data_IF_456012346401
#
_entry.id   IF_456012346401
#
_cell.length_a   1.000
_cell.length_b   1.000
_cell.length_c   1.000
_cell.angle_alpha   90.00
_cell.angle_beta   90.00
_cell.angle_gamma   90.00
#
_symmetry.space_group_name_H-M   'P 1'
#
loop_
_entity.id
_entity.type
_entity.pdbx_description
1 polymer ?
#
# COMPACT_ATOMS: atom_id res chain seq x y z
N UNK A 1 -28.28 -30.97 9.99
CA UNK A 1 -27.85 -29.39 10.81
C UNK A 1 -26.03 -29.18 10.60
N UNK A 2 -25.50 -30.32 11.36
CA UNK A 2 -24.30 -29.94 11.68
C UNK A 2 -22.92 -30.24 10.41
N UNK A 3 -23.29 -30.93 9.66
CA UNK A 3 -22.61 -30.62 8.61
C UNK A 3 -22.64 -29.46 7.76
N UNK A 4 -23.82 -28.77 7.88
CA UNK A 4 -24.49 -27.30 6.65
C UNK A 4 -23.56 -26.07 8.23
N UNK A 5 -23.53 -26.17 9.47
CA UNK A 5 -22.70 -25.48 10.12
C UNK A 5 -21.32 -25.63 10.16
N UNK A 6 -21.08 -27.01 9.95
CA UNK A 6 -19.24 -27.37 9.88
C UNK A 6 -18.99 -26.50 8.26
N UNK A 7 -20.01 -26.45 7.28
CA UNK A 7 -19.64 -26.21 5.87
C UNK A 7 -19.56 -24.70 5.78
N UNK A 8 -20.45 -23.89 6.58
CA UNK A 8 -20.59 -22.36 6.54
C UNK A 8 -19.72 -21.90 7.40
N UNK A 9 -19.02 -22.39 8.75
CA UNK A 9 -18.06 -22.04 9.57
C UNK A 9 -16.41 -22.22 8.78
N UNK A 10 -16.39 -23.16 7.72
CA UNK A 10 -15.15 -23.18 7.33
C UNK A 10 -15.30 -22.63 6.33
N UNK A 11 -16.61 -22.29 5.63
CA UNK A 11 -16.15 -21.00 4.16
C UNK A 11 -16.37 -19.65 5.25
N UNK A 12 -16.09 -19.44 5.94
CA UNK A 12 -16.31 -17.96 6.58
C UNK A 12 -14.95 -18.17 7.19
N UNK A 13 -14.11 -18.86 7.64
CA UNK A 13 -12.76 -19.08 7.89
C UNK A 13 -12.21 -18.62 6.83
N UNK A 14 -11.77 -19.63 5.53
CA UNK A 14 -11.56 -19.18 4.32
C UNK A 14 -10.95 -17.98 4.07
N UNK A 15 -12.61 -17.54 3.69
CA UNK A 15 -12.70 -16.14 3.85
C UNK A 15 -11.82 -15.07 4.45
N UNK A 16 -11.65 -14.92 5.97
CA UNK A 16 -10.87 -14.47 7.03
C UNK A 16 -9.16 -14.44 6.35
N UNK A 17 -9.23 -15.88 6.24
CA UNK A 17 -7.67 -16.17 5.48
C UNK A 17 -7.20 -14.88 4.70
N UNK A 18 -7.98 -15.30 3.63
CA UNK A 18 -7.94 -14.61 2.65
C UNK A 18 -7.49 -13.15 2.60
N UNK A 19 -8.65 -12.57 3.55
CA UNK A 19 -8.79 -11.52 4.16
C UNK A 19 -6.99 -10.85 4.65
N UNK A 20 -7.12 -11.24 5.34
CA UNK A 20 -5.73 -11.22 6.48
C UNK A 20 -4.33 -11.63 5.53
N UNK A 21 -4.41 -12.03 4.71
CA UNK A 21 -2.95 -12.57 3.45
C UNK A 21 -3.35 -11.05 2.82
N UNK A 22 -4.34 -10.58 1.83
CA UNK A 22 -4.07 -9.25 1.38
C UNK A 22 -3.66 -8.03 2.36
N UNK A 23 -4.68 -8.66 3.51
CA UNK A 23 -3.81 -7.35 4.30
C UNK A 23 -2.59 -7.38 4.54
N UNK A 24 -1.50 -8.15 5.00
CA UNK A 24 -0.06 -8.43 5.42
C UNK A 24 0.37 -7.79 4.28
N UNK A 25 -0.12 -8.51 3.01
CA UNK A 25 0.59 -7.94 1.82
C UNK A 25 0.79 -6.32 1.11
N UNK A 26 -0.17 -5.86 1.92
CA UNK A 26 -0.31 -4.28 1.80
C UNK A 26 0.58 -3.65 2.88
N UNK A 27 0.63 -3.99 3.95
CA UNK A 27 1.47 -3.90 4.68
C UNK A 27 2.97 -4.08 4.14
N UNK A 28 3.94 -5.25 3.83
CA UNK A 28 4.95 -5.32 3.25
C UNK A 28 4.92 -4.71 2.50
N UNK A 29 4.36 -4.53 1.36
CA UNK A 29 4.84 -3.46 0.31
C UNK A 29 4.63 -2.01 0.72
N UNK A 30 4.16 -1.60 1.56
CA UNK A 30 4.34 -0.30 2.48
C UNK A 30 5.89 -0.29 2.90
N UNK A 31 6.10 -0.89 3.54
CA UNK A 31 7.31 -1.10 4.73
C UNK A 31 8.60 -1.34 3.39
N UNK A 32 8.60 -2.16 2.54
CA UNK A 32 9.62 -2.92 1.33
C UNK A 32 9.69 -1.08 0.67
N UNK A 33 8.37 -0.86 -0.08
CA UNK A 33 8.48 0.59 -0.27
C UNK A 33 9.41 1.88 0.18
N UNK A 34 8.84 1.85 1.32
CA UNK A 34 9.51 3.22 2.13
C UNK A 34 11.07 3.19 2.55
N UNK A 35 11.37 1.10 3.21
CA UNK A 35 12.32 1.04 3.05
C UNK A 35 13.63 1.90 1.67
N UNK A 36 12.97 0.82 0.73
CA UNK A 36 14.02 0.97 -0.53
C UNK A 36 14.40 2.18 -0.56
N UNK A 37 13.38 3.44 -0.40
CA UNK A 37 13.58 4.51 -0.77
C UNK A 37 14.55 5.82 -0.14
N UNK A 38 13.87 5.01 0.95
CA UNK A 38 15.71 5.63 2.31
C UNK A 38 16.64 5.21 1.73
N UNK A 39 16.74 3.62 1.39
CA UNK A 39 18.16 3.11 1.25
C UNK A 39 19.04 4.34 -0.11
N UNK A 40 17.74 4.51 -1.10
CA UNK A 40 18.27 5.15 -2.50
C UNK A 40 17.62 5.88 -2.86
N UNK A 41 17.07 7.27 -2.31
CA UNK A 41 16.16 8.20 -2.65
C UNK A 41 16.57 8.73 -4.55
N UNK A 42 17.43 8.66 -4.81
CA UNK A 42 17.74 9.63 -6.23
C UNK A 42 17.35 9.37 -7.08
N UNK A 43 16.45 8.00 -7.72
CA UNK A 43 15.68 7.66 -8.75
C UNK A 43 14.28 8.05 -8.63
N UNK A 44 13.61 8.40 -7.19
CA UNK A 44 12.14 8.93 -7.14
C UNK A 44 12.85 10.21 -7.73
N UNK A 45 13.58 11.06 -6.41
CA UNK A 45 13.67 12.53 -6.76
C UNK A 45 14.09 12.67 -7.97
N UNK A 46 14.97 12.47 -9.35
CA UNK A 46 15.37 12.92 -10.70
C UNK A 46 13.94 12.60 -11.40
N UNK A 47 12.96 11.50 -11.36
CA UNK A 47 11.84 11.41 -11.68
C UNK A 47 10.64 12.61 -10.81
N UNK A 48 10.54 13.29 -9.51
CA UNK A 48 9.89 14.50 -9.32
C UNK A 48 10.43 15.56 -10.17
N UNK A 49 11.98 15.89 -10.31
CA UNK A 49 12.05 17.04 -10.82
C UNK A 49 11.94 16.76 -12.46
N UNK A 50 11.86 15.36 -13.12
CA UNK A 50 11.62 15.46 -14.45
C UNK A 50 9.59 16.10 -14.49
N UNK A 51 8.81 15.90 -13.56
CA UNK A 51 7.31 15.57 -13.62
C UNK A 51 7.61 17.40 -13.44
N UNK A 52 7.73 18.02 -12.28
CA UNK A 52 7.39 18.46 -11.62
C UNK A 52 8.27 19.91 -11.94
N UNK A 53 7.36 20.93 -12.33
CA UNK A 53 8.34 22.35 -12.60
C UNK A 53 8.06 22.63 -11.17
N UNK A 54 8.53 22.56 -9.98
CA UNK A 54 8.70 23.22 -8.63
C UNK A 54 10.09 23.91 -8.27
N UNK A 55 10.19 23.98 -6.90
CA UNK A 55 11.22 24.29 -6.46
C UNK A 55 11.93 23.01 -5.79
N UNK A 56 12.95 23.07 -5.82
CA UNK A 56 13.80 21.61 -5.69
C UNK A 56 13.81 21.38 -4.77
N UNK A 57 13.84 22.45 -3.54
CA UNK A 57 13.78 22.06 -1.97
C UNK A 57 12.43 21.50 -1.40
N UNK A 58 11.16 21.83 -2.67
CA UNK A 58 10.18 21.15 -2.26
C UNK A 58 9.50 19.50 -2.68
N UNK A 59 10.94 19.10 -3.81
CA UNK A 59 11.19 17.61 -4.67
C UNK A 59 11.75 17.16 -3.53
N UNK A 60 12.83 17.78 -2.76
CA UNK A 60 13.43 17.27 -1.64
C UNK A 60 13.17 16.84 -0.60
N UNK A 61 11.92 17.65 -0.05
CA UNK A 61 11.09 17.48 0.93
C UNK A 61 10.16 16.59 0.54
N UNK A 62 9.71 16.33 -0.27
CA UNK A 62 8.87 15.62 -0.64
C UNK A 62 9.31 14.00 -1.32
N UNK A 63 10.25 14.31 -1.71
CA UNK A 63 11.12 12.56 -1.28
C UNK A 63 11.60 12.03 -0.54
N UNK A 64 11.79 12.64 0.65
CA UNK A 64 12.39 12.55 2.05
C UNK A 64 10.59 11.99 3.11
N UNK A 65 9.49 13.05 3.18
CA UNK A 65 8.43 12.87 3.45
C UNK A 65 8.01 11.50 3.48
N UNK A 66 7.88 11.02 2.16
CA UNK A 66 6.84 10.13 1.19
C UNK A 66 6.98 8.98 1.89
N UNK A 67 8.74 8.12 2.12
CA UNK A 67 9.01 6.71 2.66
C UNK A 67 8.76 6.97 4.18
N UNK A 68 8.52 8.52 4.82
CA UNK A 68 8.06 8.04 6.05
C UNK A 68 6.86 8.14 6.25
N UNK A 69 6.14 8.28 5.70
CA UNK A 69 4.44 8.26 5.33
C UNK A 69 4.21 7.07 5.46
N UNK A 70 4.71 6.10 4.07
CA UNK A 70 4.80 4.90 3.78
C UNK A 70 5.25 3.57 4.80
N UNK A 71 6.27 3.63 5.77
CA UNK A 71 6.44 3.03 6.92
C UNK A 71 5.68 3.57 8.09
N UNK A 72 5.35 4.52 8.08
CA UNK A 72 4.44 4.77 9.22
C UNK A 72 2.97 4.19 8.82
N UNK A 73 2.33 4.54 7.63
CA UNK A 73 1.31 3.45 8.00
C UNK A 73 1.30 2.33 7.73
N UNK A 74 2.65 1.50 7.13
CA UNK A 74 3.12 -0.15 7.45
C UNK A 74 2.85 -0.39 8.64
N UNK A 75 3.63 0.57 9.78
CA UNK A 75 3.51 0.18 11.02
C UNK A 75 2.37 0.52 12.35
N UNK A 76 1.43 1.47 11.61
CA UNK A 76 -0.07 1.61 11.79
C UNK A 76 -0.52 0.37 12.22
N UNK A 77 -0.32 0.01 10.51
CA UNK A 77 -1.14 -1.44 10.15
C UNK A 77 -0.79 -2.72 10.80
N UNK A 78 0.64 -2.69 11.22
CA UNK A 78 1.32 -4.33 11.84
C UNK A 78 0.77 -4.22 13.33
N UNK A 79 0.78 -2.80 14.12
CA UNK A 79 0.44 -2.70 15.17
C UNK A 79 -1.32 -2.65 15.47
N UNK A 80 -1.97 -2.27 14.44
CA UNK A 80 -3.54 -2.48 14.42
C UNK A 80 -4.19 -0.91 14.91
N UNK A 81 -3.30 0.15 15.10
CA UNK A 81 -3.23 1.34 15.24
C UNK A 81 -4.29 2.00 14.12
N UNK A 82 -5.81 2.55 14.61
CA UNK A 82 -6.06 3.31 13.94
C UNK A 82 -6.47 2.61 12.43
N UNK A 83 -6.76 0.48 12.92
CA UNK A 83 -6.33 0.59 11.39
C UNK A 83 -7.37 0.98 10.38
N UNK A 84 -8.88 1.52 10.69
CA UNK A 84 -9.81 2.06 9.59
C UNK A 84 -9.19 2.69 9.12
N UNK A 85 -8.90 4.27 9.70
CA UNK A 85 -8.09 5.08 9.39
C UNK A 85 -7.00 5.03 8.10
N UNK A 86 -5.92 4.27 9.19
CA UNK A 86 -4.94 3.99 8.03
C UNK A 86 -5.10 3.45 7.02
N UNK A 87 -6.17 2.29 6.85
CA UNK A 87 -6.33 2.19 5.95
C UNK A 87 -7.04 2.91 4.34
N UNK A 88 -8.15 3.59 5.10
CA UNK A 88 -8.36 4.99 3.89
C UNK A 88 -7.66 5.68 3.55
N UNK A 89 -6.18 6.25 4.65
CA UNK A 89 -4.92 6.92 3.74
C UNK A 89 -4.12 5.95 3.22
N UNK A 90 -3.77 4.93 3.30
CA UNK A 90 -3.03 3.89 2.53
C UNK A 90 -3.81 3.79 1.12
N UNK A 91 -5.35 3.52 1.04
CA UNK A 91 -5.44 3.63 -0.27
C UNK A 91 -5.66 5.17 -0.71
N UNK A 92 -5.69 6.36 -0.40
CA UNK A 92 -5.36 7.11 -1.15
C UNK A 92 -4.00 7.55 -1.57
N UNK A 93 -3.19 7.33 -0.74
CA UNK A 93 -1.45 6.96 -0.90
C UNK A 93 -1.65 6.04 -2.26
N UNK A 94 -2.15 4.79 -2.44
CA UNK A 94 -1.86 4.06 -3.56
C UNK A 94 -2.77 4.55 -4.79
N UNK A 95 -4.00 5.56 -4.71
CA UNK A 95 -4.12 6.12 -5.66
C UNK A 95 -3.48 7.26 -5.91
N UNK A 96 -2.75 7.99 -5.42
CA UNK A 96 -1.70 9.01 -5.73
C UNK A 96 -0.37 8.22 -6.78
N UNK A 97 0.28 6.65 -6.63
CA UNK A 97 1.03 6.47 -6.95
C UNK A 97 0.22 6.11 -8.19
N UNK A 98 -0.92 5.52 -8.26
CA UNK A 98 -1.47 4.65 -9.75
C UNK A 98 -1.74 6.13 -10.59
N UNK A 99 -2.16 7.35 -10.03
CA UNK A 99 -2.52 8.61 -10.51
C UNK A 99 -1.21 8.65 -11.03
N UNK A 100 -0.10 8.54 -10.61
CA UNK A 100 1.20 9.36 -11.21
C UNK A 100 1.45 8.46 -12.17
N UNK A 101 1.90 6.94 -11.93
CA UNK A 101 2.26 5.94 -13.63
C UNK A 101 1.20 6.24 -14.75
N UNK A 102 0.27 6.50 -14.24
CA UNK A 102 -0.40 7.02 -15.59
C UNK A 102 -0.05 8.25 -16.38
N UNK A 103 -0.12 9.16 -15.29
CA UNK A 103 0.34 10.60 -15.66
C UNK A 103 1.93 10.31 -16.90
N UNK A 104 2.65 9.98 -15.86
CA UNK A 104 4.18 9.53 -16.24
C UNK A 104 4.32 8.96 -17.46
N UNK A 105 2.94 7.78 -17.68
CA UNK A 105 3.50 6.90 -18.96
C UNK A 105 3.09 8.23 -20.12
N UNK A 106 1.98 8.45 -19.83
CA UNK A 106 1.38 9.24 -20.90
C UNK A 106 2.31 10.74 -21.58
N UNK A 107 3.15 10.77 -20.53
CA UNK A 107 3.90 11.96 -21.04
C UNK A 107 5.67 11.16 -21.35
N UNK A 108 5.48 10.00 -21.61
CA UNK A 108 6.61 9.44 -22.40
C UNK A 108 8.00 9.73 -21.36
N UNK A 109 7.78 9.12 -19.97
CA UNK A 109 8.74 9.21 -19.55
C UNK A 109 9.04 7.76 -19.52
N UNK A 110 10.62 7.39 -20.06
CA UNK A 110 11.19 5.66 -19.97
C UNK A 110 11.84 5.64 -18.55
N UNK A 111 12.32 5.95 -17.50
CA UNK A 111 13.04 6.63 -16.46
C UNK A 111 12.48 5.38 -15.34
N UNK A 112 13.34 5.00 -14.46
CA UNK A 112 12.62 4.33 -13.37
C UNK A 112 11.67 5.05 -12.38
N UNK A 113 10.69 4.92 -12.49
CA UNK A 113 9.81 5.75 -11.19
C UNK A 113 10.48 5.76 -9.45
N UNK A 114 11.32 5.17 -9.44
CA UNK A 114 11.82 5.57 -7.83
C UNK A 114 10.66 5.02 -7.18
N UNK A 115 10.05 3.95 -7.54
CA UNK A 115 8.80 3.50 -6.40
C UNK A 115 9.34 2.70 -5.44
N UNK A 116 10.45 1.55 -5.75
CA UNK A 116 10.81 0.52 -5.12
C UNK A 116 12.76 0.93 -4.93
N UNK A 117 12.87 2.20 -4.73
CA UNK A 117 14.17 2.63 -5.13
C UNK A 117 14.90 1.96 -6.36
N UNK A 118 16.13 1.80 -6.32
CA UNK A 118 16.99 0.34 -7.33
C UNK A 118 16.80 -0.70 -6.82
N UNK A 119 15.95 -1.41 -5.93
CA UNK A 119 16.14 -2.62 -5.39
C UNK A 119 14.76 -3.67 -6.58
N UNK A 120 13.61 -2.59 -7.35
CA UNK A 120 12.47 -3.52 -8.03
C UNK A 120 12.34 -2.44 -9.02
N UNK A 121 12.94 -2.49 -10.61
CA UNK A 121 12.97 -1.49 -11.23
C UNK A 121 11.33 -1.53 -11.80
N UNK A 122 11.23 -0.28 -11.83
CA UNK A 122 10.00 0.00 -11.94
C UNK A 122 9.74 1.49 -13.39
N UNK A 123 10.14 0.77 -14.00
CA UNK A 123 10.00 1.88 -15.78
C UNK A 123 8.10 2.17 -15.80
N UNK A 124 8.22 3.27 -16.15
CA UNK A 124 6.47 3.62 -16.88
C UNK A 124 6.05 2.76 -17.70
N UNK A 125 5.01 2.80 -17.70
CA UNK A 125 4.29 1.75 -18.46
C UNK A 125 3.34 1.06 -18.00
N UNK A 126 2.29 -0.11 -19.09
CA UNK A 126 1.28 -0.47 -18.83
C UNK A 126 1.42 -1.81 -17.81
N UNK A 127 2.82 -2.41 -17.31
CA UNK A 127 3.10 -3.29 -15.88
C UNK A 127 3.23 -2.83 -14.90
N UNK A 128 3.75 -1.06 -15.39
CA UNK A 128 3.47 0.06 -14.08
C UNK A 128 2.25 0.21 -13.17
N UNK A 129 1.38 0.71 -14.35
CA UNK A 129 -0.17 0.87 -14.19
C UNK A 129 -0.93 -0.54 -13.50
N UNK A 130 -0.52 -1.45 -14.15
CA UNK A 130 -1.61 -2.53 -13.74
C UNK A 130 -1.20 -2.88 -12.47
N UNK A 131 -0.02 -2.79 -11.69
CA UNK A 131 0.67 -3.48 -10.60
C UNK A 131 -0.01 -2.42 -9.82
N UNK A 132 0.18 -0.91 -10.13
CA UNK A 132 -0.32 0.46 -8.59
C UNK A 132 -1.95 0.26 -8.61
N UNK A 133 -2.52 0.26 -9.80
CA UNK A 133 -3.83 -0.43 -9.80
C UNK A 133 -4.27 -1.24 -9.09
N UNK A 134 -3.84 -2.57 -9.39
CA UNK A 134 -3.51 -3.87 -7.97
C UNK A 134 -3.83 -3.37 -6.98
N UNK A 135 -2.82 -2.62 -6.52
CA UNK A 135 -2.16 -2.14 -5.24
C UNK A 135 -3.89 -1.33 -4.39
N UNK A 136 -3.96 -0.46 -5.72
CA UNK A 136 -4.93 0.21 -4.80
C UNK A 136 -6.63 -0.07 -4.84
N UNK A 137 -6.74 -1.06 -5.86
CA UNK A 137 -7.74 -2.00 -5.88
C UNK A 137 -8.05 -2.78 -4.21
N UNK A 138 -6.74 -3.52 -4.48
CA UNK A 138 -6.76 -4.52 -2.93
C UNK A 138 -6.92 -3.50 -1.73
N UNK A 139 -6.51 -2.15 -1.35
CA UNK A 139 -6.59 -1.32 -0.20
C UNK A 139 -8.14 -0.52 -0.45
N UNK A 140 -8.33 -0.77 -1.67
CA UNK A 140 -9.69 0.30 -1.27
C UNK A 140 -10.49 -0.63 -1.13
N UNK A 141 -10.39 -2.28 -1.54
CA UNK A 141 -11.67 -3.20 -1.22
C UNK A 141 -11.09 -3.56 0.61
N UNK A 142 -9.83 -3.64 0.88
CA UNK A 142 -9.61 -3.87 2.30
C UNK A 142 -10.65 -2.59 3.04
N UNK A 143 -10.10 -1.35 2.62
CA UNK A 143 -10.96 -0.06 3.34
C UNK A 143 -12.15 -0.17 3.25
N UNK A 144 -12.86 -0.83 2.21
CA UNK A 144 -14.33 -0.95 2.55
C UNK A 144 -15.28 -1.88 2.99
N UNK A 145 -14.58 -2.76 3.26
CA UNK A 145 -15.34 -3.97 4.24
C UNK A 145 -14.82 -3.78 5.16
N UNK A 146 -15.08 -4.04 6.00
CA UNK A 146 -15.24 -4.17 7.74
C UNK A 146 -14.76 -4.79 8.39
N UNK A 147 -13.45 -5.45 7.60
CA UNK A 147 -12.35 -6.52 7.76
C UNK A 147 -11.25 -6.12 9.12
N UNK A 148 -11.48 -4.76 9.37
CA UNK A 148 -10.89 -3.65 10.42
C UNK A 148 -11.39 -4.41 11.43
N UNK A 149 -12.83 -4.34 11.68
CA UNK A 149 -13.40 -5.13 12.88
C UNK A 149 -13.10 -6.70 13.39
N UNK A 150 -12.92 -7.15 12.20
CA UNK A 150 -12.36 -8.58 12.28
C UNK A 150 -11.27 -9.19 12.98
N UNK A 151 -10.32 -8.37 13.34
CA UNK A 151 -9.44 -8.44 13.90
C UNK A 151 -9.33 -7.62 15.69
N UNK A 152 -9.92 -6.94 16.02
CA UNK A 152 -10.84 -6.06 16.78
C UNK A 152 -11.49 -7.51 17.66
N UNK A 153 -12.10 -8.15 16.89
CA UNK A 153 -13.09 -8.95 17.68
C UNK A 153 -12.45 -10.39 17.78
N UNK A 154 -11.10 -10.81 17.47
CA UNK A 154 -10.50 -11.85 17.31
C UNK A 154 -9.49 -11.39 18.65
N UNK A 155 -8.84 -10.38 19.06
CA UNK A 155 -7.87 -9.93 20.00
C UNK A 155 -8.40 -9.61 21.09
N UNK A 156 -9.84 -9.14 21.18
CA UNK A 156 -10.81 -8.73 22.52
C UNK A 156 -11.20 -10.34 23.16
N UNK A 157 -11.65 -11.43 22.53
CA UNK A 157 -11.94 -12.32 22.52
C UNK A 157 -10.87 -13.16 23.54
N UNK A 158 -9.75 -13.09 22.84
CA UNK A 158 -8.53 -13.77 23.53
C UNK A 158 -7.97 -12.97 24.99
N UNK A 159 -8.43 -12.03 25.09
CA UNK A 159 -8.05 -11.51 26.33
C UNK A 159 -9.04 -11.06 27.50
N UNK A 160 -10.40 -11.58 27.29
CA UNK A 160 -11.29 -12.15 27.97
C UNK A 160 -11.25 -13.35 28.66
N UNK A 161 -10.30 -14.59 28.65
CA UNK A 161 -10.17 -16.22 29.19
C UNK A 161 -8.76 -15.71 30.26
#
# INVERSE_FOLDING_TARGET
>A
MITIINKVKNTANNFELIWRSFYYFIVIVLLFSGISKIVNPMPMLETMKAVFKVNESLLILAATILPIIEIGFGLMLVFNILTKKTLFAVTILFFCFFAFSVYGTIIGLNNDCGCFGNLVKSEFGPVMIIRNSGLFIIALVIAVSDGSQIIKKKLFNKVQI
#
